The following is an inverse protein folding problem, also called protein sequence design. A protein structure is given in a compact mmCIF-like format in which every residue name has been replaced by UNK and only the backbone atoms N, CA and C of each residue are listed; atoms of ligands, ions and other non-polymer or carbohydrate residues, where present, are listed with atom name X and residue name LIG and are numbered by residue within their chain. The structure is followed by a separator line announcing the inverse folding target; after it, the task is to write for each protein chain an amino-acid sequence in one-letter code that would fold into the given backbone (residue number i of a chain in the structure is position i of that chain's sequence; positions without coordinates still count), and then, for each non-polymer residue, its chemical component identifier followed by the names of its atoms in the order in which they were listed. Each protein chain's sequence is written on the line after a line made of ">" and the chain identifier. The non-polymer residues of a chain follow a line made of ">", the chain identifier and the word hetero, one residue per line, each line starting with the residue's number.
data_IF_428805461898
#
_entry.id   IF_428805461898
#
_cell.length_a   1.000
_cell.length_b   1.000
_cell.length_c   1.000
_cell.angle_alpha   90.00
_cell.angle_beta   90.00
_cell.angle_gamma   90.00
#
_symmetry.space_group_name_H-M   'P 1'
#
loop_
_entity.id
_entity.type
_entity.pdbx_description
1 polymer ?
#
# COMPACT_ATOMS: atom_id res chain seq x y z
N UNK A 1 13.42 10.57 -23.67
CA UNK A 1 13.03 8.60 -23.74
C UNK A 1 12.04 8.05 -23.34
N UNK A 2 11.33 7.61 -23.50
CA UNK A 2 9.58 7.39 -23.60
C UNK A 2 10.47 6.12 -22.47
N UNK A 3 9.79 6.37 -21.14
CA UNK A 3 10.05 5.71 -20.27
C UNK A 3 8.82 4.26 -19.85
N UNK A 4 9.02 3.37 -20.45
CA UNK A 4 8.10 2.28 -20.72
C UNK A 4 7.00 2.22 -19.35
N UNK A 5 6.10 1.68 -19.11
CA UNK A 5 5.32 1.62 -18.24
C UNK A 5 5.67 0.19 -17.41
N UNK A 6 5.58 -0.14 -16.12
CA UNK A 6 6.14 -1.00 -15.76
C UNK A 6 5.25 -1.57 -14.58
N UNK A 7 4.51 -2.59 -14.54
CA UNK A 7 3.74 -3.47 -14.46
C UNK A 7 4.43 -4.74 -13.06
N UNK A 8 4.68 -4.40 -12.05
CA UNK A 8 5.27 -5.40 -10.60
C UNK A 8 4.07 -5.74 -9.51
N UNK A 9 4.35 -7.12 -9.42
CA UNK A 9 2.89 -7.89 -8.69
C UNK A 9 3.57 -8.55 -7.59
N UNK A 10 3.43 -8.61 -6.57
CA UNK A 10 3.73 -9.49 -5.80
C UNK A 10 2.45 -10.19 -4.14
N UNK A 11 2.28 -11.26 -3.99
CA UNK A 11 1.91 -11.65 -2.92
C UNK A 11 2.45 -12.18 -1.57
N UNK A 12 1.90 -11.64 -0.87
CA UNK A 12 2.23 -12.30 0.69
C UNK A 12 0.94 -12.16 1.91
N UNK A 13 0.96 -13.05 2.36
CA UNK A 13 -0.21 -13.01 3.86
C UNK A 13 -1.34 -12.84 3.07
N UNK A 14 -1.21 -14.02 1.71
CA UNK A 14 -3.03 -13.77 1.12
C UNK A 14 -3.28 -12.57 0.31
N UNK A 15 -2.19 -11.39 0.57
CA UNK A 15 -2.36 -10.03 0.05
C UNK A 15 -1.63 -10.06 -1.00
N UNK A 16 -2.13 -9.36 -2.01
CA UNK A 16 -2.24 -9.17 -3.64
C UNK A 16 -1.56 -7.73 -3.26
N UNK A 17 -0.41 -7.32 -3.44
CA UNK A 17 0.47 -5.91 -4.15
C UNK A 17 0.97 -5.94 -5.51
N UNK A 18 0.19 -5.33 -6.35
CA UNK A 18 0.50 -4.74 -7.36
C UNK A 18 0.57 -2.80 -7.74
N UNK A 19 1.66 -2.92 -8.12
CA UNK A 19 2.16 -1.51 -8.77
C UNK A 19 2.40 -1.62 -10.45
N UNK A 20 1.76 -0.21 -10.71
CA UNK A 20 1.98 0.26 -12.15
C UNK A 20 2.53 1.48 -11.46
N UNK A 21 3.90 1.97 -12.89
CA UNK A 21 4.89 2.92 -12.64
C UNK A 21 4.84 3.44 -14.10
N UNK A 22 4.73 4.93 -14.30
CA UNK A 22 5.01 5.38 -15.53
C UNK A 22 5.68 7.06 -15.40
N UNK A 23 6.93 6.84 -15.81
CA UNK A 23 7.40 8.14 -15.46
C UNK A 23 7.84 8.29 -14.07
N UNK A 24 6.86 9.76 -13.74
CA UNK A 24 6.64 10.36 -12.29
C UNK A 24 5.71 9.44 -11.39
N UNK A 25 4.91 8.86 -12.02
CA UNK A 25 3.58 8.47 -11.34
C UNK A 25 3.66 7.20 -10.61
N UNK A 26 3.16 6.91 -9.60
CA UNK A 26 2.78 5.21 -9.46
C UNK A 26 1.75 5.09 -8.86
N UNK A 27 0.80 4.09 -9.28
CA UNK A 27 -0.61 3.47 -8.98
C UNK A 27 -0.26 2.09 -7.96
N UNK A 28 -0.81 1.88 -7.10
CA UNK A 28 -0.84 0.41 -6.54
C UNK A 28 -1.92 0.21 -6.09
N UNK A 29 -2.52 -1.45 -5.85
CA UNK A 29 -3.46 -1.47 -5.72
C UNK A 29 -2.97 -2.72 -4.62
N UNK A 30 -3.85 -2.64 -3.68
CA UNK A 30 -3.76 -3.86 -2.41
C UNK A 30 -4.85 -4.84 -2.24
N UNK A 31 -4.86 -5.83 -2.61
CA UNK A 31 -5.63 -6.50 -2.42
C UNK A 31 -5.87 -7.68 -1.54
N UNK A 32 -6.47 -8.00 -0.60
CA UNK A 32 -6.70 -9.05 -0.09
C UNK A 32 -7.41 -10.34 -0.98
N UNK A 33 -6.71 -11.46 -0.33
CA UNK A 33 -7.35 -12.72 -1.88
C UNK A 33 -8.48 -13.68 -1.15
N UNK A 34 -7.93 -13.84 0.19
CA UNK A 34 -8.89 -14.61 0.80
C UNK A 34 -8.84 -14.56 2.18
N UNK A 35 -10.09 -15.08 2.97
CA UNK A 35 -10.61 -14.80 4.43
C UNK A 35 -9.23 -14.90 4.93
N UNK A 36 -8.78 -14.58 6.08
CA UNK A 36 -7.74 -15.66 7.25
C UNK A 36 -8.04 -15.75 8.92
N UNK A 37 -6.94 -16.25 9.14
CA UNK A 37 -7.54 -16.13 10.80
C UNK A 37 -7.27 -15.01 11.65
N UNK A 38 -6.50 -14.29 11.30
CA UNK A 38 -5.76 -12.90 11.78
C UNK A 38 -6.38 -11.68 11.30
N UNK A 39 -6.45 -10.69 12.30
CA UNK A 39 -6.81 -9.11 11.49
C UNK A 39 -5.32 -8.77 10.93
N UNK A 40 -5.33 -8.30 10.28
CA UNK A 40 -3.93 -7.14 9.18
C UNK A 40 -4.93 -5.97 9.40
N UNK A 41 -3.77 -4.63 9.73
CA UNK A 41 -4.29 -3.30 9.31
C UNK A 41 -2.83 -3.11 8.65
N UNK A 42 -3.01 -2.17 7.51
CA UNK A 42 -2.02 -1.23 7.04
C UNK A 42 -1.90 -0.34 6.76
N UNK A 43 -0.69 0.68 7.43
CA UNK A 43 -0.37 1.91 7.70
C UNK A 43 0.35 2.60 6.76
N UNK A 44 0.24 3.61 6.21
CA UNK A 44 0.55 4.92 5.67
C UNK A 44 1.12 5.79 6.10
N UNK A 45 1.96 6.68 6.41
CA UNK A 45 2.83 7.75 6.65
C UNK A 45 2.83 8.86 5.18
N UNK A 46 2.15 9.99 5.31
CA UNK A 46 2.39 10.49 3.77
C UNK A 46 2.15 12.15 4.29
N UNK A 47 2.91 12.83 3.53
CA UNK A 47 2.90 14.46 3.97
C UNK A 47 2.35 14.75 5.16
N UNK A 48 3.23 14.45 6.16
CA UNK A 48 2.92 14.64 7.61
C UNK A 48 1.09 14.16 8.15
N UNK A 49 0.42 13.27 7.13
CA UNK A 49 -0.60 12.92 7.77
C UNK A 49 -0.51 11.11 7.88
N UNK A 50 -1.57 10.56 8.59
CA UNK A 50 -1.53 9.41 9.02
C UNK A 50 -2.93 8.61 8.17
N UNK A 51 -2.45 7.66 7.53
CA UNK A 51 -3.69 6.53 7.21
C UNK A 51 -3.42 5.43 7.69
N UNK A 52 -4.57 4.43 7.83
CA UNK A 52 -4.68 3.77 8.28
C UNK A 52 -5.91 2.50 7.76
N UNK A 53 -5.81 1.11 7.57
CA UNK A 53 -6.98 0.61 6.83
C UNK A 53 -6.67 -0.82 6.99
N UNK A 54 -7.97 -1.67 7.70
CA UNK A 54 -7.89 -2.64 8.61
C UNK A 54 -8.05 -3.59 6.98
N UNK A 55 -6.90 -4.77 6.44
CA UNK A 55 -6.88 -5.06 5.53
C UNK A 55 -8.11 -6.37 5.63
N UNK A 56 -8.19 -7.05 7.41
CA UNK A 56 -8.50 -8.14 7.53
C UNK A 56 -8.99 -7.81 8.87
N UNK A 57 -10.26 -8.22 9.15
CA UNK A 57 -10.98 -7.55 10.33
C UNK A 57 -10.52 -8.18 11.52
N UNK A 58 -11.02 -8.27 12.78
CA UNK A 58 -10.75 -9.06 13.81
C UNK A 58 -11.57 -10.46 13.56
N UNK A 59 -12.62 -10.50 13.00
CA UNK A 59 -12.96 -12.07 12.47
C UNK A 59 -12.32 -12.53 11.10
N UNK A 60 -11.05 -11.87 11.07
CA UNK A 60 -10.61 -12.50 9.59
C UNK A 60 -10.83 -11.91 8.26
N UNK A 61 -12.42 -11.36 8.00
CA UNK A 61 -12.95 -11.46 7.07
C UNK A 61 -12.00 -9.85 6.55
N UNK A 62 -12.12 -10.27 5.06
CA UNK A 62 -11.54 -9.40 3.94
C UNK A 62 -12.72 -7.44 4.50
N UNK A 63 -11.71 -6.50 4.72
CA UNK A 63 -12.57 -5.05 5.12
C UNK A 63 -12.27 -4.32 4.21
N UNK A 64 -10.97 -4.13 3.18
CA UNK A 64 -10.88 -2.94 2.51
C UNK A 64 -9.57 -3.40 1.76
N UNK A 65 -9.87 -2.65 0.24
CA UNK A 65 -9.01 -2.86 -0.83
C UNK A 65 -8.85 -1.73 -1.13
N UNK A 66 -7.29 -1.28 -1.14
CA UNK A 66 -6.87 0.03 -0.86
C UNK A 66 -6.25 0.56 -2.61
N UNK A 67 -6.72 1.50 -3.18
CA UNK A 67 -5.81 2.02 -3.84
C UNK A 67 -5.18 3.28 -4.08
N UNK A 68 -4.06 3.10 -4.12
CA UNK A 68 -2.91 4.41 -4.22
C UNK A 68 -2.81 4.89 -5.33
N UNK A 69 -2.77 7.01 -5.48
CA UNK A 69 -2.28 7.28 -6.51
C UNK A 69 -1.00 8.17 -6.07
N UNK A 70 0.58 8.04 -6.55
CA UNK A 70 1.51 8.64 -6.18
C UNK A 70 2.26 9.39 -7.35
N UNK A 71 2.59 11.22 -7.17
CA UNK A 71 3.42 11.97 -8.27
C UNK A 71 5.16 11.57 -7.75
N UNK A 72 6.20 11.47 -8.16
CA UNK A 72 7.41 11.80 -7.47
C UNK A 72 7.80 11.32 -6.03
N UNK A 73 6.89 9.66 -5.70
CA UNK A 73 6.65 9.27 -4.50
C UNK A 73 7.54 7.69 -4.68
N UNK A 74 7.90 7.45 -3.80
CA UNK A 74 8.06 5.94 -3.55
C UNK A 74 7.41 5.73 -2.11
N UNK A 75 6.35 4.68 -1.90
CA UNK A 75 5.24 5.03 -0.75
C UNK A 75 5.69 3.41 -0.27
N UNK A 76 5.85 3.78 1.13
CA UNK A 76 6.29 2.56 2.23
C UNK A 76 4.77 2.65 2.92
N UNK A 77 4.56 1.50 3.20
CA UNK A 77 3.08 1.12 3.66
C UNK A 77 4.17 -0.22 4.85
N UNK A 78 2.98 -0.16 5.89
CA UNK A 78 3.56 -0.95 7.19
C UNK A 78 2.16 -2.02 7.78
N UNK A 79 2.51 -3.34 7.45
CA UNK A 79 1.66 -4.11 7.57
C UNK A 79 1.64 -5.34 9.07
N UNK A 80 0.89 -4.59 9.54
CA UNK A 80 0.66 -5.10 11.34
C UNK A 80 -0.20 -6.21 10.83
N UNK A 81 -0.06 -7.00 11.58
CA UNK A 81 -0.27 -8.31 12.00
C UNK A 81 -0.44 -8.81 13.35
N UNK A 82 -1.46 -9.17 14.09
CA UNK A 82 -1.52 -9.33 15.58
C UNK A 82 -0.27 -10.15 16.19
N UNK A 83 0.61 -11.16 15.15
CA UNK A 83 1.80 -12.08 15.51
C UNK A 83 2.90 -11.21 15.08
N UNK A 84 3.35 -10.43 13.50
CA UNK A 84 3.95 -9.82 12.61
C UNK A 84 3.95 -8.79 12.20
N UNK A 85 4.93 -8.25 11.87
CA UNK A 85 4.79 -6.93 11.43
C UNK A 85 6.05 -6.60 10.18
N UNK A 86 5.53 -6.13 9.24
CA UNK A 86 6.19 -5.80 8.07
C UNK A 86 6.41 -4.22 7.42
N UNK A 87 7.37 -3.73 6.74
CA UNK A 87 7.50 -2.87 5.92
C UNK A 87 7.37 -3.26 4.58
N UNK A 88 6.36 -2.52 3.95
CA UNK A 88 6.32 -3.33 2.53
C UNK A 88 7.20 -2.03 1.96
N UNK A 89 7.86 -2.11 1.03
CA UNK A 89 8.80 -0.85 -0.04
C UNK A 89 8.10 -1.03 -1.34
N UNK A 90 7.80 0.00 -2.02
CA UNK A 90 7.77 -0.18 -3.97
C UNK A 90 8.59 0.47 -4.43
N UNK A 91 9.96 -0.07 -4.23
CA UNK A 91 10.80 0.04 -5.46
C UNK A 91 10.75 0.32 -6.85
N UNK A 92 11.08 1.68 -7.79
CA UNK A 92 11.27 1.28 -9.29
C UNK A 92 11.02 0.19 -9.80
N UNK A 93 12.14 -0.80 -9.58
CA UNK A 93 11.09 -2.47 -9.92
C UNK A 93 11.22 -3.29 -9.13
N UNK A 94 10.45 -3.32 -8.09
CA UNK A 94 10.39 -4.59 -6.93
C UNK A 94 9.49 -3.95 -5.89
N UNK A 95 9.18 -5.07 -5.75
CA UNK A 95 8.09 -4.31 -4.14
C UNK A 95 8.79 -5.67 -3.32
N UNK A 96 9.41 -5.15 -2.29
CA UNK A 96 10.27 -5.85 -0.91
C UNK A 96 9.32 -6.08 0.35
N UNK A 97 9.50 -6.99 0.82
CA UNK A 97 8.69 -6.84 2.76
C UNK A 97 10.14 -7.30 3.32
N UNK A 98 9.93 -6.66 4.39
CA UNK A 98 11.21 -6.44 5.29
C UNK A 98 10.47 -6.72 6.98
N UNK A 99 10.72 -7.83 7.32
CA UNK A 99 10.25 -8.10 8.84
C UNK A 99 10.68 -7.07 10.15
N UNK A 100 10.04 -6.33 10.30
CA UNK A 100 10.02 -5.33 11.69
C UNK A 100 9.67 -6.06 13.10
N UNK A 101 10.55 -6.22 13.87
CA UNK A 101 10.34 -6.79 15.24
C UNK A 101 9.29 -5.69 16.25
N UNK A 102 8.84 -4.27 15.49
CA UNK A 102 7.98 -3.72 16.32
C UNK A 102 6.96 -3.46 15.76
N UNK A 103 5.96 -3.34 16.26
CA UNK A 103 4.78 -2.47 16.03
C UNK A 103 4.78 -1.14 15.66
N UNK A 104 4.96 -0.87 14.63
CA UNK A 104 4.76 0.57 14.66
C UNK A 104 3.98 1.37 15.02
N UNK A 105 3.98 1.87 16.02
CA UNK A 105 2.87 3.27 16.10
C UNK A 105 3.59 4.66 15.44
N UNK A 106 2.18 5.11 15.70
CA UNK A 106 1.93 6.70 14.68
C UNK A 106 2.97 7.14 15.65
N UNK A 107 3.65 7.64 16.53
CA UNK A 107 4.95 9.09 16.89
C UNK A 107 6.09 7.95 16.11
N UNK A 108 6.49 6.65 15.68
CA UNK A 108 7.52 5.93 15.09
C UNK A 108 7.23 6.00 13.79
N UNK A 109 6.00 6.07 13.11
CA UNK A 109 5.91 6.32 11.58
C UNK A 109 6.44 7.61 11.30
N UNK A 110 6.27 8.67 11.99
CA UNK A 110 6.79 10.24 11.86
C UNK A 110 8.16 10.57 11.28
N UNK A 111 9.10 9.54 12.59
CA UNK A 111 10.62 9.87 11.82
C UNK A 111 11.32 8.83 11.29
N UNK A 112 10.52 7.90 10.15
CA UNK A 112 10.74 7.31 9.29
C UNK A 112 10.35 7.17 7.99
N UNK A 113 9.69 8.57 7.67
CA UNK A 113 8.67 8.37 6.81
C UNK A 113 9.76 9.89 5.64
N UNK A 114 10.47 9.51 5.43
CA UNK A 114 10.98 10.71 4.12
C UNK A 114 10.27 10.67 2.93
N UNK A 115 9.52 11.49 3.00
CA UNK A 115 9.10 11.89 1.06
C UNK A 115 9.88 13.32 1.04
N UNK A 116 10.92 13.18 0.55
CA UNK A 116 11.73 14.40 0.30
C UNK A 116 11.46 15.01 -1.01
N UNK A 117 10.18 15.57 -1.03
CA UNK A 117 10.08 16.69 -2.32
C UNK A 117 8.46 17.45 -2.09
N UNK A 118 9.20 18.94 -2.11
CA UNK A 118 8.19 19.83 -1.77
C UNK A 118 6.99 19.49 -3.31
N UNK A 119 7.23 18.58 -4.36
CA UNK A 119 6.70 18.59 -5.37
C UNK A 119 5.79 16.75 -5.74
N UNK A 120 6.31 16.18 -4.41
CA UNK A 120 5.43 15.40 -4.45
C UNK A 120 3.94 15.05 -4.20
N UNK A 121 2.56 14.96 -4.60
CA UNK A 121 1.45 14.98 -4.42
C UNK A 121 1.03 13.65 -4.45
N UNK A 122 -0.06 13.19 -3.59
CA UNK A 122 -0.28 11.96 -3.34
C UNK A 122 -2.20 11.83 -3.38
N UNK A 123 -3.00 10.76 -2.94
CA UNK A 123 -4.28 10.39 -3.27
C UNK A 123 -4.04 9.02 -2.50
N UNK A 124 -4.46 9.07 -1.56
CA UNK A 124 -5.05 7.37 -1.00
C UNK A 124 -6.59 7.45 -0.83
N UNK A 125 -6.67 6.82 -1.67
CA UNK A 125 -8.77 6.12 -1.55
C UNK A 125 -8.60 5.20 -1.41
N UNK A 126 -9.54 5.00 -0.06
CA UNK A 126 -10.08 3.91 0.62
C UNK A 126 -11.14 3.64 -0.66
N UNK A 127 -11.55 2.37 -0.98
CA UNK A 127 -12.77 1.49 -1.71
C UNK A 127 -13.47 0.61 -0.97
N UNK A 128 -14.67 0.80 -0.03
CA UNK A 128 -15.05 -0.12 0.50
C UNK A 128 -15.93 -0.61 -0.53
N UNK A 129 -15.97 -2.08 -0.99
CA UNK A 129 -16.17 -3.03 -2.12
C UNK A 129 -17.92 -2.79 -1.83
N UNK A 130 -18.81 -2.28 -2.66
CA UNK A 130 -20.24 -2.53 -2.74
C UNK A 130 -20.43 -1.45 -4.22
N UNK A 131 -19.52 -0.57 -4.48
CA UNK A 131 -19.69 0.07 -5.68
C UNK A 131 -18.30 0.55 -6.28
N UNK A 132 -17.57 0.19 -7.67
CA UNK A 132 -16.42 0.18 -8.16
C UNK A 132 -16.39 1.59 -8.55
N UNK A 133 -15.18 2.31 -8.64
CA UNK A 133 -13.96 3.45 -8.98
C UNK A 133 -14.83 3.37 -10.04
N UNK A 134 -14.62 4.58 -10.89
CA UNK A 134 -15.25 4.43 -12.55
C UNK A 134 -14.48 4.10 -13.67
N UNK A 135 -13.18 3.85 -12.79
CA UNK A 135 -12.19 2.92 -13.84
C UNK A 135 -10.53 3.07 -13.18
N UNK A 136 -10.33 1.96 -12.56
CA UNK A 136 -9.04 2.14 -12.03
C UNK A 136 -7.76 1.30 -12.78
N UNK A 137 -6.58 2.21 -13.05
CA UNK A 137 -5.82 1.94 -14.62
C UNK A 137 -5.42 0.07 -13.61
N UNK A 138 -5.96 -0.59 -13.39
CA UNK A 138 -6.00 -1.76 -12.76
C UNK A 138 -6.89 -2.68 -14.00
N UNK A 139 -8.01 -2.03 -14.04
CA UNK A 139 -9.11 -2.68 -14.84
C UNK A 139 -9.03 -2.97 -16.40
N UNK A 140 -7.89 -2.09 -17.37
CA UNK A 140 -7.63 -2.23 -18.12
C UNK A 140 -6.76 -3.80 -18.51
N UNK A 141 -7.05 -4.63 -17.90
CA UNK A 141 -6.26 -6.53 -17.97
C UNK A 141 -7.55 -7.38 -18.28
#
# INVERSE_FOLDING_TARGET
>A
MDEKEKRIKKIFYDIEFKMIRKMCNCWIKIKPLNPVSQPSRLHLYLNDEYFSWDIYGEDGQIKHIIYFEGFDCIPIFYLNSKKNNFKIKFDVNSIKVIPIEKTMDQKNFKKKSNCLSSKASCWAKDVYYTSRPDKSPFDEM
#
